data_IF_173357502796
#
_entry.id   IF_173357502796
#
_cell.length_a   1.000
_cell.length_b   1.000
_cell.length_c   1.000
_cell.angle_alpha   90.00
_cell.angle_beta   90.00
_cell.angle_gamma   90.00
#
_symmetry.space_group_name_H-M   'P 1'
#
loop_
_entity.id
_entity.type
_entity.pdbx_description
1 polymer ?
#
# COMPACT_ATOMS: atom_id res chain seq x y z
N UNK A 1 50.14 13.51 11.65
CA UNK A 1 49.83 13.15 9.83
C UNK A 1 49.76 14.43 9.45
N UNK A 2 50.09 14.64 8.16
CA UNK A 2 49.56 15.85 6.99
C UNK A 2 48.89 15.38 6.42
N UNK A 3 47.63 16.82 6.64
CA UNK A 3 46.24 16.60 6.00
C UNK A 3 46.69 16.01 4.35
N UNK A 4 47.93 16.40 4.05
CA UNK A 4 48.51 16.72 2.92
C UNK A 4 49.03 15.75 1.96
N UNK A 5 49.76 14.74 3.17
CA UNK A 5 50.00 13.58 2.26
C UNK A 5 48.89 12.45 1.38
N UNK A 6 50.02 12.02 0.38
CA UNK A 6 49.31 11.68 -0.73
C UNK A 6 48.57 10.22 -0.31
N UNK A 7 48.74 9.10 0.57
CA UNK A 7 47.81 8.24 1.65
C UNK A 7 46.84 9.05 2.05
N UNK A 8 46.53 10.07 2.84
CA UNK A 8 45.64 10.79 3.56
C UNK A 8 44.51 11.34 2.01
N UNK A 9 45.01 12.24 1.16
CA UNK A 9 44.49 12.08 0.29
C UNK A 9 43.66 11.13 -0.68
N UNK A 10 44.31 10.18 -0.90
CA UNK A 10 43.78 8.87 -0.97
C UNK A 10 42.73 8.52 -0.44
N UNK A 11 42.58 8.17 1.12
CA UNK A 11 41.69 8.08 2.11
C UNK A 11 40.66 8.77 1.90
N UNK A 12 40.60 10.04 1.68
CA UNK A 12 39.76 11.06 1.82
C UNK A 12 38.85 11.24 0.58
N UNK A 13 39.57 10.81 -0.56
CA UNK A 13 38.99 10.47 -2.11
C UNK A 13 38.18 9.02 -1.76
N UNK A 14 38.96 8.31 -1.76
CA UNK A 14 38.05 6.72 -0.82
C UNK A 14 36.05 6.80 -0.46
N UNK A 15 36.64 8.07 1.10
CA UNK A 15 35.76 7.95 1.63
C UNK A 15 34.38 8.68 1.09
N UNK A 16 34.65 10.19 0.45
CA UNK A 16 33.94 11.04 -0.89
C UNK A 16 33.26 10.05 -1.75
N UNK A 17 34.21 9.51 -2.27
CA UNK A 17 33.47 8.32 -3.44
C UNK A 17 32.62 7.67 -3.32
N UNK A 18 32.46 6.74 -1.89
CA UNK A 18 32.16 5.70 -1.49
C UNK A 18 30.56 6.90 -0.91
N UNK A 19 30.89 7.94 -0.40
CA UNK A 19 29.54 8.61 0.28
C UNK A 19 28.92 9.19 -0.96
N UNK A 20 29.61 9.51 -2.28
CA UNK A 20 28.69 10.11 -3.24
C UNK A 20 27.99 8.84 -4.30
N UNK A 21 28.62 7.51 -4.18
CA UNK A 21 27.46 6.55 -4.53
C UNK A 21 26.44 5.89 -3.44
N UNK A 22 26.24 6.64 -2.42
CA UNK A 22 25.90 6.11 -1.42
C UNK A 22 24.50 7.15 -1.77
N UNK A 23 24.56 8.81 -2.09
CA UNK A 23 23.76 9.64 -2.32
C UNK A 23 23.13 9.56 -3.66
N UNK A 24 23.88 9.10 -4.54
CA UNK A 24 23.12 8.54 -5.92
C UNK A 24 22.04 8.05 -5.91
N UNK A 25 21.82 6.63 -4.67
CA UNK A 25 20.74 5.72 -4.38
C UNK A 25 20.08 6.50 -3.96
N UNK A 26 20.07 7.50 -3.15
CA UNK A 26 18.84 8.36 -2.23
C UNK A 26 18.50 9.20 -3.17
N UNK A 27 19.61 9.78 -4.24
CA UNK A 27 19.18 11.12 -4.98
C UNK A 27 19.92 10.88 -6.44
N UNK A 28 18.42 10.28 -7.18
CA UNK A 28 18.83 9.71 -8.30
C UNK A 28 19.02 10.75 -9.26
N UNK A 29 20.15 11.09 -9.59
CA UNK A 29 20.64 12.65 -9.94
C UNK A 29 20.99 12.33 -11.34
N UNK A 30 20.26 11.23 -12.12
CA UNK A 30 21.08 10.63 -13.12
C UNK A 30 22.41 10.12 -13.98
N UNK A 31 22.88 9.95 -12.54
CA UNK A 31 24.15 9.70 -12.60
C UNK A 31 25.71 10.56 -12.63
N UNK A 32 25.02 12.01 -12.38
CA UNK A 32 26.00 13.09 -12.24
C UNK A 32 27.08 13.08 -10.46
N UNK A 33 26.21 12.00 -9.63
CA UNK A 33 27.13 11.67 -8.32
C UNK A 33 27.67 10.61 -8.45
N UNK A 34 27.08 9.54 -9.57
CA UNK A 34 27.78 8.58 -9.75
C UNK A 34 29.13 9.14 -10.72
N UNK A 35 28.81 9.94 -11.50
CA UNK A 35 30.35 10.14 -12.35
C UNK A 35 31.70 11.02 -11.05
N UNK A 36 30.87 11.43 -10.37
CA UNK A 36 31.93 12.39 -9.52
C UNK A 36 32.43 11.21 -8.54
N UNK A 37 31.41 10.65 -8.07
CA UNK A 37 32.17 9.18 -7.74
C UNK A 37 33.37 8.62 -8.06
N UNK A 38 32.91 8.15 -9.35
CA UNK A 38 33.72 7.10 -10.23
C UNK A 38 34.85 7.67 -10.63
N UNK A 39 35.19 9.28 -10.65
CA UNK A 39 36.25 9.96 -10.51
C UNK A 39 36.90 10.05 -9.31
N UNK A 40 36.30 10.14 -8.22
CA UNK A 40 36.90 10.21 -6.81
C UNK A 40 37.34 8.71 -6.66
N UNK A 41 37.12 7.81 -6.65
CA UNK A 41 37.49 6.28 -6.69
C UNK A 41 39.32 6.13 -7.52
N UNK A 42 38.79 6.73 -9.08
CA UNK A 42 39.88 6.48 -9.28
C UNK A 42 40.70 6.92 -8.76
N UNK A 43 40.90 8.55 -8.55
CA UNK A 43 41.99 9.11 -8.12
C UNK A 43 42.29 9.08 -6.66
N UNK A 44 41.65 8.22 -5.84
CA UNK A 44 42.29 7.59 -4.67
C UNK A 44 43.16 6.61 -4.38
N UNK A 45 42.55 5.52 -6.02
CA UNK A 45 43.68 4.46 -5.92
C UNK A 45 45.08 5.34 -6.85
N UNK A 46 44.76 6.24 -7.89
CA UNK A 46 45.85 7.04 -8.01
C UNK A 46 46.98 7.47 -6.92
N UNK A 47 46.85 8.37 -6.43
CA UNK A 47 46.92 8.74 -4.92
C UNK A 47 47.75 7.61 -4.05
N UNK A 48 47.17 6.32 -3.87
CA UNK A 48 47.80 5.42 -3.22
C UNK A 48 48.58 4.63 -3.43
N UNK A 49 48.69 4.47 -4.53
CA UNK A 49 50.10 4.39 -5.70
C UNK A 49 50.76 5.54 -5.85
N UNK A 50 50.85 6.42 -5.84
CA UNK A 50 51.81 7.32 -5.70
C UNK A 50 52.81 7.68 -3.98
N UNK A 51 51.75 7.12 -3.44
CA UNK A 51 52.26 7.19 -1.57
C UNK A 51 53.47 6.30 -1.33
N UNK A 52 53.24 4.78 -2.64
CA UNK A 52 53.25 3.56 -2.13
C UNK A 52 53.46 2.26 -2.64
N UNK A 53 54.03 3.02 -4.33
CA UNK A 53 53.54 1.83 -5.20
C UNK A 53 52.65 1.18 -5.64
N UNK A 54 52.75 -0.02 -6.76
CA UNK A 54 51.71 -0.74 -7.36
C UNK A 54 50.99 -1.60 -5.97
N UNK A 55 51.79 -1.73 -5.06
CA UNK A 55 51.36 -2.77 -3.45
C UNK A 55 49.89 -1.73 -3.42
N UNK A 56 50.03 -0.48 -2.92
CA UNK A 56 49.30 0.17 -2.05
C UNK A 56 48.19 0.24 -2.91
N UNK A 57 48.22 0.80 -4.28
CA UNK A 57 47.32 1.01 -5.30
C UNK A 57 46.18 -0.45 -5.45
N UNK A 58 46.87 -1.55 -5.35
CA UNK A 58 46.11 -2.80 -5.31
C UNK A 58 45.54 -2.79 -4.38
N UNK A 59 45.83 -2.28 -3.42
CA UNK A 59 45.33 -2.27 -1.76
C UNK A 59 44.43 -1.37 -2.09
N UNK A 60 43.84 -0.83 -2.23
CA UNK A 60 42.82 0.52 -2.25
C UNK A 60 41.87 -0.50 -2.91
N UNK A 61 42.22 -0.22 -4.28
CA UNK A 61 41.23 -0.89 -5.19
C UNK A 61 40.62 -2.19 -4.73
N UNK A 62 41.56 -2.97 -4.16
CA UNK A 62 40.96 -4.17 -3.44
C UNK A 62 39.76 -3.43 -2.06
N UNK A 63 40.12 -2.49 -1.14
CA UNK A 63 39.21 -2.44 -0.29
C UNK A 63 37.86 -1.34 -1.07
N UNK A 64 37.81 -0.94 -2.07
CA UNK A 64 36.99 -0.36 -2.87
C UNK A 64 35.91 -1.44 -3.43
N UNK A 65 36.48 -2.51 -3.77
CA UNK A 65 35.80 -3.52 -4.12
C UNK A 65 34.89 -4.34 -3.32
N UNK A 66 35.05 -4.16 -2.12
CA UNK A 66 34.79 -4.62 -0.84
C UNK A 66 33.71 -3.71 -0.40
N UNK A 67 34.23 -2.38 -0.28
CA UNK A 67 33.30 -1.10 0.71
C UNK A 67 32.43 -0.54 -0.17
N UNK A 68 32.46 -0.45 -1.71
CA UNK A 68 31.25 -0.20 -2.35
C UNK A 68 30.08 -0.57 -2.50
N UNK A 69 30.36 -2.07 -2.36
CA UNK A 69 28.95 -2.91 -2.95
C UNK A 69 28.64 -3.18 -1.83
N UNK A 70 29.24 -2.96 -0.33
CA UNK A 70 28.60 -3.11 1.14
C UNK A 70 27.93 -2.15 1.24
N UNK A 71 28.39 -0.89 0.99
CA UNK A 71 27.71 0.43 1.59
C UNK A 71 26.40 0.82 0.45
N UNK A 72 26.47 0.31 -1.03
CA UNK A 72 25.45 -0.01 -1.67
C UNK A 72 24.40 -0.73 -1.15
N UNK A 73 24.93 -2.27 -0.55
CA UNK A 73 24.01 -3.37 0.11
C UNK A 73 23.46 -2.71 1.29
N UNK A 74 24.00 -1.95 2.17
CA UNK A 74 23.46 -1.40 3.54
C UNK A 74 22.67 0.03 3.23
N UNK A 75 23.25 0.61 1.96
CA UNK A 75 22.12 2.17 1.66
C UNK A 75 20.48 1.18 1.45
N UNK A 76 20.24 -0.03 0.35
CA UNK A 76 19.15 -0.26 -0.08
C UNK A 76 18.94 -1.18 1.51
N UNK A 77 19.34 -1.75 1.87
CA UNK A 77 18.50 -2.19 3.32
C UNK A 77 18.32 -1.06 4.40
N UNK A 78 19.17 -0.38 4.40
CA UNK A 78 18.68 0.64 5.52
C UNK A 78 17.57 1.43 4.85
N UNK A 79 17.73 1.72 3.57
CA UNK A 79 16.19 3.01 3.05
C UNK A 79 15.31 3.16 3.27
N UNK A 80 14.64 1.78 3.58
CA UNK A 80 13.16 2.02 3.82
C UNK A 80 12.91 2.59 5.01
N UNK A 81 14.42 2.29 6.45
CA UNK A 81 14.01 2.45 7.69
C UNK A 81 14.31 4.01 7.61
N UNK A 82 14.94 5.26 7.17
CA UNK A 82 15.54 6.01 7.18
C UNK A 82 14.56 6.85 6.67
N UNK A 83 13.53 8.23 7.11
CA UNK A 83 13.24 9.56 6.51
C UNK A 83 13.14 9.96 5.23
N UNK A 84 14.15 9.64 4.60
CA UNK A 84 14.45 9.50 3.72
C UNK A 84 13.65 8.59 2.43
N UNK A 85 13.73 7.49 2.94
CA UNK A 85 13.50 6.41 2.19
C UNK A 85 11.97 6.16 2.18
N UNK A 86 11.14 6.45 3.51
CA UNK A 86 10.04 6.66 3.68
C UNK A 86 8.91 7.73 2.62
N UNK A 87 10.18 8.69 2.48
CA UNK A 87 9.49 9.71 1.43
C UNK A 87 9.66 9.53 0.33
N UNK A 88 10.69 8.61 -0.32
CA UNK A 88 10.97 8.07 -1.69
C UNK A 88 10.06 7.11 -2.19
N UNK A 89 9.94 6.11 -1.39
CA UNK A 89 9.36 5.07 -1.25
C UNK A 89 7.62 4.88 -1.23
N UNK A 90 7.17 6.18 -0.60
CA UNK A 90 5.50 6.14 0.06
C UNK A 90 5.29 5.19 1.20
N UNK A 91 4.73 6.10 1.89
CA UNK A 91 4.57 5.32 3.14
C UNK A 91 3.66 4.11 3.26
N UNK A 92 4.54 2.55 3.70
CA UNK A 92 4.31 1.35 3.70
C UNK A 92 2.61 1.79 4.50
N UNK A 93 1.22 1.18 3.87
CA UNK A 93 0.18 1.53 4.54
C UNK A 93 0.19 1.19 5.83
N UNK A 94 -0.63 2.24 6.84
CA UNK A 94 -0.11 1.87 8.26
C UNK A 94 -1.43 0.73 8.33
N UNK A 95 -1.38 0.29 9.83
CA UNK A 95 -2.02 -0.84 10.16
C UNK A 95 -3.69 -0.49 10.27
N UNK A 96 -3.76 0.57 10.47
CA UNK A 96 -5.17 0.95 10.34
C UNK A 96 -6.07 1.46 9.09
N UNK A 97 -4.99 1.71 7.96
CA UNK A 97 -5.19 1.64 6.72
C UNK A 97 -5.36 0.16 6.30
N UNK A 98 -4.91 -0.84 6.47
CA UNK A 98 -5.31 -2.43 6.50
C UNK A 98 -6.32 -2.76 7.31
N UNK A 99 -6.74 -2.41 8.18
CA UNK A 99 -7.96 -2.60 9.15
C UNK A 99 -9.04 -2.17 8.21
N UNK A 100 -8.99 -0.56 7.91
CA UNK A 100 -10.27 -0.19 6.81
C UNK A 100 -10.49 -0.93 5.42
N UNK A 101 -9.29 -1.21 4.97
CA UNK A 101 -9.58 -2.32 3.60
C UNK A 101 -10.60 -3.39 4.07
N UNK A 102 -10.02 -3.97 5.31
CA UNK A 102 -10.96 -5.19 5.36
C UNK A 102 -12.30 -4.90 5.82
N UNK A 103 -12.47 -4.22 6.39
CA UNK A 103 -13.98 -2.73 6.77
C UNK A 103 -14.69 -3.03 5.87
N UNK A 104 -13.86 -2.44 4.69
CA UNK A 104 -14.95 -1.99 3.04
C UNK A 104 -14.67 -3.16 2.18
N UNK A 105 -13.83 -3.86 2.33
CA UNK A 105 -14.11 -5.58 1.05
C UNK A 105 -15.76 -5.95 1.76
N UNK A 106 -16.15 -5.80 2.73
CA UNK A 106 -17.58 -6.48 3.35
C UNK A 106 -18.25 -5.72 2.52
N UNK A 107 -18.35 -4.01 2.02
CA UNK A 107 -18.92 -3.49 0.81
C UNK A 107 -19.21 -4.28 -0.03
N UNK A 108 -18.57 -5.25 -0.56
CA UNK A 108 -19.09 -5.87 -1.53
C UNK A 108 -19.72 -6.52 -2.08
N UNK A 109 -20.69 -6.48 -2.81
CA UNK A 109 -21.86 -7.02 -3.37
C UNK A 109 -23.43 -6.30 -2.85
N UNK A 110 -23.13 -6.01 -1.68
CA UNK A 110 -23.84 -4.81 -1.02
C UNK A 110 -24.40 -3.86 -2.53
N UNK A 111 -25.80 -3.33 -2.08
CA UNK A 111 -27.07 -2.85 -2.97
C UNK A 111 -26.76 -1.52 -1.79
N UNK A 112 -26.56 -0.22 -2.15
CA UNK A 112 -27.48 1.18 -1.88
C UNK A 112 -28.27 1.47 -2.80
N UNK A 113 -28.02 3.21 -2.72
CA UNK A 113 -28.61 4.23 -3.50
C UNK A 113 -27.17 5.23 -3.38
N UNK A 114 -27.64 5.93 -4.66
CA UNK A 114 -26.95 6.96 -5.48
C UNK A 114 -27.58 8.35 -5.15
N UNK A 115 -26.71 9.27 -4.22
CA UNK A 115 -27.40 10.31 -3.49
C UNK A 115 -26.97 11.63 -4.10
N UNK A 116 -26.13 10.92 -5.37
CA UNK A 116 -25.77 12.34 -6.15
C UNK A 116 -25.51 11.59 -7.59
N UNK A 117 -25.43 12.69 -8.92
CA UNK A 117 -25.10 12.21 -9.91
C UNK A 117 -23.71 11.85 -10.17
N UNK A 118 -23.44 10.59 -10.60
CA UNK A 118 -22.57 9.71 -10.88
C UNK A 118 -22.04 10.18 -12.13
N UNK A 119 -20.46 10.55 -12.55
CA UNK A 119 -20.44 10.83 -14.07
C UNK A 119 -18.81 11.46 -14.31
N UNK A 120 -18.10 10.01 -14.14
CA UNK A 120 -18.07 8.79 -13.26
C UNK A 120 -18.25 8.87 -11.63
N UNK A 121 -17.52 9.45 -10.84
CA UNK A 121 -18.12 9.72 -9.17
C UNK A 121 -19.36 10.31 -8.66
N UNK A 122 -19.59 9.75 -7.57
CA UNK A 122 -20.38 10.69 -6.84
C UNK A 122 -20.40 9.47 -5.75
N UNK A 123 -21.31 9.86 -4.67
CA UNK A 123 -22.09 9.71 -3.48
C UNK A 123 -23.23 8.42 -3.17
N UNK A 124 -22.69 7.43 -2.49
CA UNK A 124 -23.64 6.49 -3.01
C UNK A 124 -24.14 6.24 -1.05
N UNK A 125 -25.34 5.67 -1.00
CA UNK A 125 -25.76 5.53 0.83
C UNK A 125 -26.05 3.83 0.81
N UNK A 126 -24.89 3.28 1.56
CA UNK A 126 -25.39 1.82 1.91
C UNK A 126 -25.72 1.67 3.84
N UNK A 127 -26.71 1.17 4.16
CA UNK A 127 -26.89 1.25 5.56
C UNK A 127 -26.80 2.08 6.23
N UNK A 128 -27.43 3.42 5.57
CA UNK A 128 -26.75 4.39 6.24
C UNK A 128 -26.17 5.57 6.26
N UNK A 129 -24.99 4.75 5.86
CA UNK A 129 -23.25 5.68 5.76
C UNK A 129 -23.35 6.08 4.11
N UNK A 130 -22.79 7.26 4.17
CA UNK A 130 -22.37 8.17 2.97
C UNK A 130 -20.62 7.98 2.04
N UNK A 131 -21.04 7.13 1.32
CA UNK A 131 -19.59 7.13 0.28
C UNK A 131 -18.99 7.55 -1.02
N UNK A 132 -18.33 7.66 -1.31
CA UNK A 132 -17.82 8.16 -2.26
C UNK A 132 -17.12 7.00 -3.20
N UNK A 133 -17.73 6.80 -4.35
CA UNK A 133 -17.95 5.88 -5.20
C UNK A 133 -17.88 6.40 -7.21
N UNK A 134 -17.19 5.16 -7.26
CA UNK A 134 -16.73 5.76 -9.44
C UNK A 134 -18.12 4.48 -10.06
N UNK A 135 -18.60 5.27 -10.60
CA UNK A 135 -19.78 4.11 -11.63
C UNK A 135 -18.80 3.49 -12.46
N UNK A 136 -19.47 2.16 -12.76
CA UNK A 136 -18.88 1.65 -14.14
C UNK A 136 -19.56 2.20 -15.20
N UNK A 137 -19.09 2.51 -16.10
CA UNK A 137 -19.37 3.05 -17.75
C UNK A 137 -20.61 3.76 -17.67
N UNK A 138 -21.77 3.88 -17.06
CA UNK A 138 -22.48 4.68 -17.61
C UNK A 138 -22.98 5.71 -15.83
N UNK A 139 -23.84 6.55 -16.65
CA UNK A 139 -24.09 7.56 -15.68
C UNK A 139 -25.51 6.51 -14.84
N UNK A 140 -25.27 7.31 -13.46
CA UNK A 140 -26.28 6.56 -12.79
C UNK A 140 -26.51 8.09 -11.70
N UNK A 141 -28.15 8.64 -12.10
CA UNK A 141 -28.74 9.75 -11.52
C UNK A 141 -29.22 9.22 -9.47
N UNK A 142 -29.54 10.79 -9.27
CA UNK A 142 -29.77 10.48 -7.76
C UNK A 142 -30.96 9.38 -7.77
N UNK A 143 -30.83 8.88 -6.80
CA UNK A 143 -31.94 8.02 -6.40
C UNK A 143 -32.10 6.43 -6.72
N UNK A 144 -31.23 6.27 -7.64
CA UNK A 144 -31.20 4.87 -8.57
C UNK A 144 -30.43 4.13 -7.21
N UNK A 145 -30.89 2.64 -7.20
CA UNK A 145 -30.04 1.40 -6.27
C UNK A 145 -28.98 1.19 -7.26
N UNK A 146 -27.74 1.22 -6.74
CA UNK A 146 -26.73 0.71 -6.98
C UNK A 146 -25.79 -0.05 -6.41
N UNK A 147 -25.31 -1.14 -6.82
CA UNK A 147 -24.54 -2.43 -5.96
C UNK A 147 -22.92 -2.03 -6.47
N UNK A 148 -22.46 -2.58 -5.40
CA UNK A 148 -20.96 -2.45 -5.41
C UNK A 148 -20.37 -3.94 -5.93
N UNK A 149 -19.31 -3.65 -7.23
CA UNK A 149 -18.57 -4.61 -7.66
C UNK A 149 -17.21 -5.07 -7.46
N UNK A 150 -16.89 -3.60 -6.81
CA UNK A 150 -15.34 -3.95 -6.70
C UNK A 150 -14.99 -2.54 -5.51
N UNK A 151 -14.23 -3.20 -4.25
CA UNK A 151 -13.37 -2.35 -3.58
C UNK A 151 -11.57 -2.52 -3.60
N UNK A 152 -11.02 -1.69 -3.53
CA UNK A 152 -10.12 -1.10 -3.66
C UNK A 152 -9.31 -0.70 -2.99
N UNK A 153 -8.96 -0.64 -1.66
CA UNK A 153 -8.46 0.79 -0.93
C UNK A 153 -9.95 2.15 -0.65
N UNK A 154 -8.87 3.28 -0.71
CA UNK A 154 -10.26 3.78 -0.89
C UNK A 154 -11.31 4.38 -2.26
N UNK A 155 -10.97 3.31 -3.11
CA UNK A 155 -12.08 3.27 -4.50
C UNK A 155 -13.34 2.29 -4.18
N UNK A 156 -14.07 2.90 -3.85
CA UNK A 156 -15.53 1.84 -4.74
C UNK A 156 -16.42 1.95 -5.86
N UNK A 157 -15.99 1.22 -6.25
CA UNK A 157 -16.61 1.00 -7.78
C UNK A 157 -17.85 0.11 -7.62
N UNK A 158 -19.05 1.07 -8.24
CA UNK A 158 -20.25 0.68 -8.36
C UNK A 158 -21.05 0.20 -10.04
N UNK A 159 -21.69 -0.33 -9.85
CA UNK A 159 -22.85 -0.49 -11.19
C UNK A 159 -24.79 0.14 -10.62
N UNK A 160 -25.47 -0.01 -11.71
CA UNK A 160 -26.60 0.25 -11.66
C UNK A 160 -27.23 -1.40 -11.28
N UNK A 161 -27.95 -1.76 -10.23
CA UNK A 161 -28.18 -2.99 -9.52
C UNK A 161 -29.41 -3.34 -10.08
N UNK A 162 -29.56 -4.57 -10.93
CA UNK A 162 -30.70 -5.03 -11.55
C UNK A 162 -32.15 -5.40 -10.42
N UNK A 163 -33.24 -5.41 -11.71
CA UNK A 163 -33.92 -5.51 -11.03
C UNK A 163 -34.04 -7.34 -10.17
N UNK A 164 -33.97 -8.25 -10.16
CA UNK A 164 -33.22 -9.52 -9.32
C UNK A 164 -32.89 -8.82 -7.98
N UNK A 165 -32.10 -8.10 -8.40
CA UNK A 165 -31.21 -8.43 -6.99
C UNK A 165 -31.96 -7.20 -5.86
N UNK A 166 -32.80 -6.60 -6.45
CA UNK A 166 -33.61 -5.27 -5.76
C UNK A 166 -34.87 -6.28 -5.21
N UNK A 167 -34.85 -7.33 -5.73
CA UNK A 167 -36.39 -8.41 -5.05
C UNK A 167 -35.89 -9.07 -3.75
N UNK A 168 -34.35 -9.54 -3.92
CA UNK A 168 -33.74 -10.46 -3.04
C UNK A 168 -33.18 -9.11 -1.89
N UNK A 169 -33.02 -8.11 -1.86
CA UNK A 169 -32.50 -7.01 -1.05
C UNK A 169 -34.15 -7.30 0.25
N UNK A 170 -35.24 -6.75 -0.37
CA UNK A 170 -36.18 -6.52 -0.15
C UNK A 170 -37.22 -7.88 0.31
N UNK A 171 -36.96 -9.02 0.28
CA UNK A 171 -36.96 -10.19 0.80
C UNK A 171 -36.14 -10.30 2.27
N UNK A 172 -35.26 -10.24 2.15
CA UNK A 172 -34.45 -10.29 3.46
C UNK A 172 -34.53 -9.57 4.33
N UNK A 173 -34.95 -8.22 4.04
CA UNK A 173 -35.69 -7.56 4.97
C UNK A 173 -37.22 -7.58 5.81
N UNK A 174 -37.64 -8.60 5.24
CA UNK A 174 -38.97 -9.00 6.00
C UNK A 174 -38.94 -9.81 6.88
N UNK A 175 -38.73 -9.55 8.02
CA UNK A 175 -39.26 -10.33 9.50
C UNK A 175 -39.59 -11.44 8.83
N UNK A 176 -38.97 -12.71 9.31
CA UNK A 176 -39.71 -14.31 8.77
C UNK A 176 -40.36 -14.26 10.27
N UNK A 177 -40.64 -13.53 11.32
CA UNK A 177 -41.20 -13.86 12.77
C UNK A 177 -42.89 -13.04 12.32
N UNK A 178 -42.98 -12.20 11.11
CA UNK A 178 -44.19 -11.25 10.64
C UNK A 178 -45.14 -12.02 10.20
N UNK A 179 -44.72 -13.20 9.63
CA UNK A 179 -45.65 -14.53 9.20
C UNK A 179 -46.87 -14.96 10.09
N UNK A 180 -47.90 -14.95 9.73
CA UNK A 180 -48.89 -15.64 10.71
C UNK A 180 -48.67 -16.77 11.22
N UNK A 181 -48.77 -17.36 12.26
CA UNK A 181 -48.61 -18.74 12.44
C UNK A 181 -49.39 -19.94 12.10
N UNK A 182 -50.56 -19.38 11.23
CA UNK A 182 -51.00 -20.18 10.66
C UNK A 182 -50.43 -20.88 9.38
N UNK A 183 -49.46 -20.46 8.91
CA UNK A 183 -48.62 -20.86 7.68
C UNK A 183 -47.29 -21.49 8.38
N UNK A 184 -47.34 -21.73 9.56
CA UNK A 184 -45.99 -22.57 10.05
C UNK A 184 -46.55 -24.27 10.70
N UNK A 185 -47.82 -24.24 10.34
CA UNK A 185 -48.52 -26.04 10.35
C UNK A 185 -48.33 -25.92 12.27
N UNK A 186 -48.68 -25.05 13.05
CA UNK A 186 -48.51 -24.84 14.59
C UNK A 186 -50.06 -25.09 15.33
N UNK A 187 -51.16 -25.35 14.08
CA UNK A 187 -52.04 -24.83 14.47
C UNK A 187 -53.01 -25.78 15.92
N UNK A 188 -52.82 -27.47 15.84
CA UNK A 188 -53.25 -28.55 16.14
C UNK A 188 -52.72 -29.15 16.90
N UNK A 189 -51.49 -28.41 17.77
CA UNK A 189 -50.88 -29.00 19.43
C UNK A 189 -51.90 -29.15 20.50
N UNK A 190 -53.13 -29.65 20.50
CA UNK A 190 -54.24 -29.92 21.81
C UNK A 190 -53.47 -30.24 22.63
N UNK A 191 -52.51 -29.72 23.80
CA UNK A 191 -52.53 -29.92 24.83
C UNK A 191 -53.78 -30.81 25.65
N UNK A 192 -53.74 -31.90 25.56
CA UNK A 192 -54.55 -32.83 26.74
C UNK A 192 -53.66 -32.57 27.78
N UNK A 193 -54.88 -32.00 28.77
CA UNK A 193 -54.98 -31.47 30.12
C UNK A 193 -55.37 -32.63 30.76
N UNK A 194 -54.78 -33.76 30.89
CA UNK A 194 -54.93 -34.97 31.64
C UNK A 194 -54.93 -34.71 33.53
N UNK A 195 -55.77 -34.37 33.94
CA UNK A 195 -56.07 -33.85 35.15
C UNK A 195 -55.37 -35.56 35.82
N UNK A 196 -54.68 -35.73 36.07
CA UNK A 196 -54.39 -36.78 37.83
C UNK A 196 -54.40 -36.15 38.86
N UNK A 197 -55.97 -36.21 39.25
CA UNK A 197 -56.33 -36.35 40.62
C UNK A 197 -55.39 -37.48 41.57
N UNK A 198 -54.43 -37.89 42.23
CA UNK A 198 -54.63 -38.71 43.47
C UNK A 198 -53.53 -38.50 44.27
#
# INVERSE_FOLDING_TARGET
>A
MNLLDDLSIATLLMIIGSLLIVAEVFFPSGGVLGLFAGLSLVASVYYAYLSGGIFRGVLFAGMEAIVVPTAVYAAFTYLPYTPLGKLLLGSAPTSDEVRNDDARHALEGRIGLAKSKMLPSGVIEIDGERLDAISQGQAIDPGQAVKVIEVRGNRIMVRRAEQSELATAEETSVDPLARPAETLGLGDFDFDTDSQSS
#
